data_IF_468627145065
#
_entry.id   IF_468627145065
#
_cell.length_a   1.000
_cell.length_b   1.000
_cell.length_c   1.000
_cell.angle_alpha   90.00
_cell.angle_beta   90.00
_cell.angle_gamma   90.00
#
_symmetry.space_group_name_H-M   'P 1'
#
loop_
_entity.id
_entity.type
_entity.pdbx_description
1 polymer ?
#
# COMPACT_ATOMS: atom_id res chain seq x y z
N UNK A 1 -12.50 18.67 10.30
CA UNK A 1 -13.68 17.98 9.86
C UNK A 1 -14.33 18.84 8.86
N UNK A 2 -14.51 19.91 8.58
CA UNK A 2 -14.98 20.92 7.77
C UNK A 2 -14.41 20.69 6.51
N UNK A 3 -13.09 20.90 6.68
CA UNK A 3 -12.37 21.11 5.44
C UNK A 3 -12.49 19.78 4.51
N UNK A 4 -12.24 18.60 5.45
CA UNK A 4 -12.83 17.18 4.84
C UNK A 4 -13.78 17.22 3.81
N UNK A 5 -14.93 17.73 4.87
CA UNK A 5 -16.25 17.19 4.20
C UNK A 5 -16.40 18.40 3.13
N UNK A 6 -16.27 19.23 2.70
CA UNK A 6 -15.92 20.39 1.73
C UNK A 6 -15.18 19.92 0.69
N UNK A 7 -13.77 18.90 1.01
CA UNK A 7 -12.46 18.70 0.30
C UNK A 7 -13.44 17.61 -0.80
N UNK A 8 -14.56 16.35 0.02
CA UNK A 8 -14.79 15.52 -0.26
C UNK A 8 -15.96 15.49 -1.12
N UNK A 9 -17.11 16.74 -1.27
CA UNK A 9 -17.86 17.05 -1.65
C UNK A 9 -17.52 17.83 -3.12
N UNK A 10 -16.93 18.54 -3.10
CA UNK A 10 -16.07 18.98 -4.14
C UNK A 10 -15.10 17.82 -5.02
N UNK A 11 -14.97 16.76 -4.45
CA UNK A 11 -14.63 15.99 -5.50
C UNK A 11 -15.37 15.06 -5.53
N UNK A 12 -16.37 14.40 -5.24
CA UNK A 12 -17.35 13.71 -5.45
C UNK A 12 -17.93 14.44 -6.93
N UNK A 13 -18.10 15.92 -6.95
CA UNK A 13 -18.52 16.89 -8.11
C UNK A 13 -18.11 16.35 -9.38
N UNK A 14 -16.63 16.02 -9.28
CA UNK A 14 -15.92 15.97 -10.47
C UNK A 14 -16.38 14.73 -11.15
N UNK A 15 -16.90 13.95 -10.38
CA UNK A 15 -17.28 12.54 -10.95
C UNK A 15 -16.37 11.76 -11.29
N UNK A 16 -15.33 11.85 -10.56
CA UNK A 16 -13.92 10.88 -11.00
C UNK A 16 -14.18 9.50 -10.83
N UNK A 17 -13.82 8.30 -11.11
CA UNK A 17 -14.01 7.14 -10.88
C UNK A 17 -13.17 6.44 -9.61
N UNK A 18 -12.28 6.93 -9.80
CA UNK A 18 -11.38 6.57 -9.06
C UNK A 18 -10.68 7.66 -8.13
N UNK A 19 -10.18 7.55 -6.59
CA UNK A 19 -9.53 8.05 -5.48
C UNK A 19 -9.19 7.66 -4.58
N UNK A 20 -7.57 8.28 -4.32
CA UNK A 20 -6.73 8.13 -3.43
C UNK A 20 -6.91 8.55 -2.15
N UNK A 21 -6.88 7.92 -0.97
CA UNK A 21 -6.88 8.64 -0.05
C UNK A 21 -5.34 8.44 1.28
N UNK A 22 -4.75 9.38 1.39
CA UNK A 22 -3.34 9.33 2.26
C UNK A 22 -3.45 9.75 3.70
N UNK A 23 -3.22 9.41 4.54
CA UNK A 23 -2.80 10.55 5.72
C UNK A 23 -1.41 11.17 5.47
N UNK A 24 -1.26 12.44 5.82
CA UNK A 24 -0.09 12.97 5.79
C UNK A 24 1.24 12.44 6.41
N UNK A 25 1.85 12.27 5.50
CA UNK A 25 3.90 12.14 6.43
C UNK A 25 4.30 12.93 5.82
N UNK A 26 4.66 13.78 7.07
CA UNK A 26 6.02 14.58 6.95
C UNK A 26 7.55 13.89 6.87
N UNK A 27 7.72 14.31 5.40
CA UNK A 27 9.08 14.18 5.04
C UNK A 27 10.01 14.26 5.31
N UNK A 28 11.35 14.30 5.38
CA UNK A 28 12.73 15.01 5.84
C UNK A 28 13.18 15.80 4.69
N UNK A 29 13.55 17.13 4.89
CA UNK A 29 14.13 17.49 3.53
C UNK A 29 12.99 18.40 2.87
N UNK A 30 11.90 18.15 2.98
CA UNK A 30 10.88 19.21 2.64
C UNK A 30 10.46 20.34 3.49
N UNK A 31 9.86 21.20 2.27
CA UNK A 31 9.05 22.62 2.80
C UNK A 31 8.27 22.49 4.16
N UNK A 32 7.45 21.73 4.17
CA UNK A 32 6.18 21.21 5.11
C UNK A 32 7.17 20.87 6.68
N UNK A 33 8.39 20.24 6.44
CA UNK A 33 8.85 19.69 7.54
C UNK A 33 9.61 20.77 8.15
N UNK A 34 10.25 21.55 7.43
CA UNK A 34 10.94 22.78 8.04
C UNK A 34 9.85 23.74 8.49
N UNK A 35 8.61 23.59 7.82
CA UNK A 35 7.86 24.65 8.81
C UNK A 35 6.88 24.15 10.14
N UNK A 36 6.98 23.15 9.93
CA UNK A 36 6.16 22.08 11.13
C UNK A 36 7.39 22.39 11.96
N UNK A 37 8.99 21.96 11.95
CA UNK A 37 9.99 22.48 13.06
C UNK A 37 9.66 23.90 13.48
N UNK A 38 9.39 24.93 12.42
CA UNK A 38 9.68 26.18 12.90
C UNK A 38 8.33 26.66 13.45
N UNK A 39 7.11 25.91 13.72
CA UNK A 39 5.78 26.06 14.39
C UNK A 39 5.23 26.83 13.04
N UNK A 40 5.52 26.94 12.16
CA UNK A 40 4.90 27.63 11.41
C UNK A 40 3.43 26.89 10.06
N UNK A 41 3.70 25.53 10.40
CA UNK A 41 2.42 25.07 10.37
C UNK A 41 2.63 23.71 11.83
N UNK A 42 1.01 23.44 11.23
CA UNK A 42 0.03 22.48 12.55
C UNK A 42 -0.33 21.63 12.05
N UNK A 43 0.19 20.74 12.40
CA UNK A 43 -0.43 18.76 11.91
C UNK A 43 -1.74 18.78 12.77
N UNK A 44 -2.60 18.05 12.29
CA UNK A 44 -3.52 17.63 13.05
C UNK A 44 -3.13 16.74 13.92
N UNK A 45 -4.10 16.41 15.50
CA UNK A 45 -3.40 15.49 15.96
C UNK A 45 -3.85 14.33 15.20
N UNK A 46 -3.22 13.18 16.41
CA UNK A 46 -3.41 11.59 15.84
C UNK A 46 -5.39 11.06 15.66
N UNK A 47 -5.99 11.70 16.86
CA UNK A 47 -7.48 11.56 17.00
C UNK A 47 -7.67 12.65 15.78
N UNK A 48 -7.64 13.84 15.58
CA UNK A 48 -8.03 14.71 14.48
C UNK A 48 -8.30 13.70 13.43
N UNK A 49 -6.61 13.12 13.20
CA UNK A 49 -6.19 12.57 11.79
C UNK A 49 -6.94 11.18 11.46
N UNK A 50 -7.17 10.20 12.87
CA UNK A 50 -7.85 9.08 13.28
C UNK A 50 -9.63 9.43 13.06
N UNK A 51 -10.10 10.56 13.23
CA UNK A 51 -11.34 11.08 12.92
C UNK A 51 -11.90 11.12 11.42
N UNK A 52 -10.71 11.53 11.07
CA UNK A 52 -10.99 12.42 9.51
C UNK A 52 -10.46 10.95 8.75
N UNK A 53 -9.85 10.12 8.86
CA UNK A 53 -10.17 8.53 8.30
C UNK A 53 -11.07 7.83 8.35
N UNK A 54 -11.95 8.21 9.59
CA UNK A 54 -12.85 7.03 9.86
C UNK A 54 -14.05 7.19 8.70
N UNK A 55 -14.56 9.03 9.03
CA UNK A 55 -14.63 9.68 7.56
C UNK A 55 -14.99 9.46 6.65
N UNK A 56 -14.03 9.36 6.10
CA UNK A 56 -13.98 9.45 4.77
C UNK A 56 -13.79 7.34 4.40
N UNK A 57 -13.43 6.96 4.84
CA UNK A 57 -13.96 5.26 5.18
C UNK A 57 -15.70 5.30 5.07
N UNK A 58 -15.91 5.71 5.90
CA UNK A 58 -17.29 5.08 5.55
C UNK A 58 -18.28 6.22 4.66
N UNK A 59 -17.94 7.20 4.24
CA UNK A 59 -18.72 8.28 3.25
C UNK A 59 -18.11 8.31 1.48
N UNK A 60 -17.37 7.61 1.31
CA UNK A 60 -16.87 6.98 0.47
C UNK A 60 -17.57 5.71 -0.17
N UNK A 61 -17.66 4.78 0.54
CA UNK A 61 -18.68 3.69 0.32
C UNK A 61 -20.24 4.14 0.23
N UNK A 62 -20.60 4.75 0.84
CA UNK A 62 -21.79 5.36 0.69
C UNK A 62 -22.10 6.27 -0.32
N UNK A 63 -20.96 6.97 -1.42
CA UNK A 63 -20.58 7.62 -2.54
C UNK A 63 -20.77 6.90 -3.67
N UNK A 64 -20.40 5.06 -3.26
CA UNK A 64 -20.58 4.23 -4.45
C UNK A 64 -18.93 4.31 -4.79
N UNK A 65 -17.97 4.65 -3.67
CA UNK A 65 -16.72 4.10 -4.04
C UNK A 65 -16.20 2.74 -3.31
N UNK A 66 -15.66 1.60 -3.87
CA UNK A 66 -15.29 0.57 -2.97
C UNK A 66 -13.87 0.65 -2.84
N UNK A 67 -13.46 0.04 -1.33
CA UNK A 67 -12.26 0.08 -1.64
C UNK A 67 -11.55 -0.88 -1.84
N UNK A 68 -10.70 -1.61 -2.37
CA UNK A 68 -10.05 -2.08 -2.67
C UNK A 68 -8.54 -2.61 -2.75
N UNK A 69 -7.61 -1.77 -2.09
CA UNK A 69 -7.07 -1.30 -1.01
C UNK A 69 -6.45 -0.99 0.13
N UNK A 70 -5.57 -0.39 0.80
CA UNK A 70 -5.00 0.25 2.11
C UNK A 70 -5.91 1.68 1.70
N UNK A 71 -5.14 2.40 0.69
CA UNK A 71 -5.57 3.68 0.37
C UNK A 71 -6.36 4.21 -0.80
N UNK A 72 -6.90 2.90 -1.34
CA UNK A 72 -7.59 3.38 -3.23
C UNK A 72 -8.96 3.09 -2.51
N UNK A 73 -9.50 4.16 -3.45
CA UNK A 73 -10.90 3.38 -3.49
C UNK A 73 -11.41 3.67 -5.52
N UNK A 74 -12.44 2.85 -5.97
CA UNK A 74 -13.15 3.06 -6.92
C UNK A 74 -14.38 2.79 -7.36
N UNK A 75 -14.84 3.21 -8.28
CA UNK A 75 -16.66 2.67 -8.84
C UNK A 75 -16.52 1.33 -9.35
N UNK A 76 -17.65 0.36 -9.21
CA UNK A 76 -16.54 -1.19 -9.40
C UNK A 76 -16.62 -0.90 -11.19
N UNK A 77 -14.81 -1.67 -10.95
CA UNK A 77 -14.52 -1.96 -12.14
C UNK A 77 -13.41 -0.68 -12.63
N UNK A 78 -13.54 0.23 -11.87
CA UNK A 78 -12.24 1.13 -12.39
C UNK A 78 -11.17 1.14 -11.63
N UNK A 79 -11.21 -0.05 -10.66
CA UNK A 79 -9.68 0.32 -9.99
C UNK A 79 -8.73 -0.20 -10.76
N UNK A 80 -7.70 0.39 -10.29
CA UNK A 80 -6.12 0.96 -10.81
C UNK A 80 -5.38 -0.37 -11.25
N UNK A 81 -5.17 -0.65 -12.81
CA UNK A 81 -4.70 -2.02 -12.90
C UNK A 81 -3.30 -2.22 -13.37
N UNK A 82 -3.28 -0.86 -12.69
CA UNK A 82 -1.56 -0.44 -12.37
C UNK A 82 -0.90 -0.29 -11.53
N UNK A 83 -1.83 -0.23 -10.04
CA UNK A 83 -1.65 -0.45 -8.74
C UNK A 83 -2.00 -1.98 -8.73
N UNK A 84 -3.01 -2.58 -9.08
CA UNK A 84 -2.62 -4.20 -8.81
C UNK A 84 -2.07 -4.91 -9.36
N UNK A 85 -0.77 -4.49 -10.48
CA UNK A 85 0.39 -5.23 -10.75
C UNK A 85 1.08 -4.95 -9.53
N UNK A 86 1.11 -4.00 -8.91
CA UNK A 86 2.31 -3.96 -7.67
C UNK A 86 1.14 -5.19 -6.36
N UNK A 87 0.33 -4.71 -6.07
CA UNK A 87 -0.29 -5.61 -4.97
C UNK A 87 -0.16 -7.12 -5.02
N UNK A 88 -0.66 -7.42 -6.68
CA UNK A 88 -0.24 -9.39 -6.86
C UNK A 88 1.16 -9.25 -6.79
N UNK A 89 2.13 -8.35 -6.87
CA UNK A 89 3.53 -9.15 -6.64
C UNK A 89 3.55 -9.35 -8.23
N UNK A 90 3.41 -8.91 -9.43
CA UNK A 90 3.74 -9.16 -10.85
C UNK A 90 4.60 -8.37 -10.93
N UNK A 91 5.49 -9.06 -12.58
CA UNK A 91 6.47 -8.03 -12.72
C UNK A 91 6.23 -7.00 -13.20
N UNK A 92 6.68 -5.99 -13.90
CA UNK A 92 6.84 -4.88 -14.22
C UNK A 92 7.91 -3.86 -15.06
N UNK A 93 7.20 -3.46 -16.10
CA UNK A 93 8.71 -2.33 -17.04
C UNK A 93 8.80 -0.95 -16.11
N UNK A 94 9.85 -0.73 -16.23
CA UNK A 94 9.67 1.05 -15.69
C UNK A 94 10.77 2.04 -17.13
N UNK A 95 10.43 3.08 -17.15
CA UNK A 95 10.77 4.02 -18.17
C UNK A 95 11.22 5.60 -17.78
N UNK A 96 12.08 6.13 -17.63
CA UNK A 96 12.89 7.29 -17.02
C UNK A 96 13.67 7.15 -16.21
N UNK A 97 14.42 8.47 -15.49
CA UNK A 97 15.32 8.83 -14.51
C UNK A 97 14.27 8.30 -13.04
N UNK A 98 14.89 7.66 -12.43
CA UNK A 98 14.35 7.30 -10.92
C UNK A 98 13.32 5.66 -10.94
N UNK A 99 13.24 5.48 -12.27
CA UNK A 99 12.02 4.52 -12.43
C UNK A 99 12.67 3.02 -12.00
N UNK A 100 11.68 2.34 -11.28
CA UNK A 100 12.60 1.16 -10.68
C UNK A 100 11.23 0.15 -11.73
N UNK A 101 11.95 -0.96 -12.45
CA UNK A 101 11.08 -2.30 -12.88
C UNK A 101 11.91 -3.09 -11.85
N UNK A 102 10.63 -4.91 -11.84
CA UNK A 102 10.64 -5.64 -11.37
C UNK A 102 10.47 -7.00 -12.06
N UNK A 103 11.57 -8.20 -12.19
CA UNK A 103 11.19 -8.76 -13.02
C UNK A 103 10.91 -10.42 -12.34
N UNK A 104 10.39 -10.49 -11.01
CA UNK A 104 10.03 -11.29 -10.15
C UNK A 104 11.33 -11.88 -9.58
N UNK A 105 12.20 -11.33 -9.69
CA UNK A 105 13.79 -11.87 -8.80
C UNK A 105 14.55 -10.70 -9.04
N UNK A 106 14.64 -9.63 -9.25
CA UNK A 106 15.64 -8.50 -9.90
C UNK A 106 14.67 -7.45 -9.67
N UNK A 107 15.24 -6.24 -9.01
CA UNK A 107 14.45 -5.05 -8.78
C UNK A 107 15.46 -4.18 -9.61
N UNK A 108 15.68 -3.38 -10.53
CA UNK A 108 16.65 -2.05 -11.02
C UNK A 108 15.97 -1.10 -11.05
N UNK A 109 17.16 -0.28 -10.39
CA UNK A 109 16.24 0.89 -10.49
C UNK A 109 17.36 2.09 -11.32
N UNK A 110 17.08 2.47 -11.99
CA UNK A 110 17.31 3.76 -13.09
C UNK A 110 18.27 5.01 -12.73
N UNK A 111 19.08 5.50 -12.59
CA UNK A 111 19.71 6.62 -12.46
C UNK A 111 19.04 7.47 -12.00
N UNK A 112 19.19 8.00 -10.58
CA UNK A 112 17.89 9.23 -10.70
C UNK A 112 18.62 10.72 -11.01
N UNK A 113 19.60 10.49 -11.42
CA UNK A 113 20.05 11.80 -12.45
C UNK A 113 19.95 11.84 -13.83
N UNK A 114 19.38 12.93 -14.15
CA UNK A 114 18.75 12.71 -15.31
C UNK A 114 19.80 12.87 -17.04
N UNK A 115 20.88 13.58 -16.04
CA UNK A 115 21.94 13.57 -17.07
C UNK A 115 22.68 12.21 -17.24
N UNK A 116 23.03 11.40 -16.27
CA UNK A 116 23.39 10.11 -16.18
C UNK A 116 22.39 8.92 -16.61
N UNK A 117 21.34 9.13 -16.45
CA UNK A 117 20.22 8.44 -16.99
C UNK A 117 20.29 8.11 -18.72
N UNK A 118 20.17 9.36 -19.44
CA UNK A 118 20.32 9.99 -21.00
C UNK A 118 21.31 10.15 -20.88
N UNK A 119 22.88 9.30 -20.60
CA UNK A 119 24.01 8.98 -21.13
C UNK A 119 24.32 7.59 -21.27
N UNK A 120 23.32 6.30 -20.31
CA UNK A 120 23.18 5.42 -20.42
C UNK A 120 23.81 4.70 -19.44
N UNK A 121 23.62 5.14 -18.05
CA UNK A 121 24.62 5.09 -17.23
C UNK A 121 23.54 3.36 -16.87
N UNK A 122 24.54 2.84 -16.14
CA UNK A 122 23.46 1.42 -15.80
C UNK A 122 22.72 1.49 -14.75
N UNK A 123 22.12 0.86 -14.05
CA UNK A 123 20.69 0.98 -13.42
C UNK A 123 21.23 0.05 -12.28
N UNK A 124 20.87 0.58 -10.95
CA UNK A 124 21.30 -0.21 -9.41
C UNK A 124 20.09 -1.37 -9.43
N UNK A 125 21.02 -2.67 -9.08
CA UNK A 125 20.60 -3.95 -9.42
C UNK A 125 20.38 -4.33 -7.81
N UNK A 126 19.03 -5.04 -7.36
CA UNK A 126 18.98 -5.27 -6.26
C UNK A 126 18.53 -7.00 -6.30
N UNK A 127 19.04 -7.98 -5.81
CA UNK A 127 18.60 -9.06 -6.04
C UNK A 127 18.10 -9.54 -5.13
N UNK A 128 16.50 -10.03 -5.21
CA UNK A 128 15.98 -10.83 -4.02
C UNK A 128 15.94 -11.86 -4.03
N UNK A 129 16.19 -12.10 -2.32
CA UNK A 129 16.91 -13.47 -1.96
C UNK A 129 14.96 -14.60 -2.07
N UNK A 130 15.14 -15.50 -1.63
CA UNK A 130 13.73 -16.31 -1.59
C UNK A 130 13.00 -15.60 -0.29
N UNK A 131 13.47 -15.55 0.57
CA UNK A 131 12.94 -14.61 1.68
C UNK A 131 12.33 -13.52 1.49
N UNK A 132 13.28 -12.52 0.76
CA UNK A 132 12.87 -10.84 0.77
C UNK A 132 11.10 -11.41 -0.02
N UNK A 133 11.13 -12.26 -1.49
CA UNK A 133 10.33 -12.49 -2.46
C UNK A 133 9.19 -13.19 -1.71
N UNK A 134 9.04 -13.71 -0.47
CA UNK A 134 8.21 -14.08 0.05
C UNK A 134 7.38 -13.23 0.91
N UNK A 135 8.20 -12.44 1.89
CA UNK A 135 7.76 -11.62 2.88
C UNK A 135 7.03 -10.44 1.67
N UNK A 136 8.07 -10.33 0.77
CA UNK A 136 6.84 -9.01 -0.39
C UNK A 136 5.87 -9.64 -1.36
N UNK A 137 5.88 -10.66 -1.54
CA UNK A 137 4.43 -11.30 -1.72
C UNK A 137 3.31 -11.49 -0.79
N UNK A 138 3.46 -11.57 0.88
CA UNK A 138 2.73 -11.82 1.46
C UNK A 138 2.18 -10.44 2.07
N UNK A 139 3.28 -9.53 2.18
CA UNK A 139 2.96 -7.84 2.84
C UNK A 139 2.31 -7.07 1.47
N UNK A 140 2.71 -7.15 0.05
CA UNK A 140 1.87 -7.09 -1.22
C UNK A 140 0.12 -7.11 -1.64
N UNK A 141 -0.14 -8.46 -1.32
CA UNK A 141 -1.22 -8.83 -1.32
C UNK A 141 -2.40 -8.50 0.14
N UNK A 142 -1.79 -8.50 0.85
CA UNK A 142 -2.10 -7.96 2.21
C UNK A 142 -2.70 -6.78 2.11
N UNK A 143 -2.20 -5.92 1.33
CA UNK A 143 -2.89 -4.45 1.07
C UNK A 143 -3.92 -4.41 0.62
N UNK A 144 -4.73 -5.72 -0.17
CA UNK A 144 -5.67 -5.68 -0.61
C UNK A 144 -6.87 -6.08 0.03
N UNK A 145 -7.92 -5.81 -0.29
CA UNK A 145 -9.36 -5.63 0.72
C UNK A 145 -9.51 -7.64 0.12
N UNK A 146 -9.22 -8.29 -0.84
CA UNK A 146 -8.57 -9.43 -1.36
C UNK A 146 -8.17 -10.35 -0.28
N UNK A 147 -6.89 -10.04 -0.43
CA UNK A 147 -6.01 -10.36 0.48
C UNK A 147 -5.05 -11.71 -0.04
N UNK A 148 -4.24 -12.12 0.64
CA UNK A 148 -3.46 -13.85 -0.14
C UNK A 148 -4.13 -14.61 -0.14
N UNK A 149 -4.19 -15.65 -1.26
CA UNK A 149 -4.54 -16.60 -1.34
C UNK A 149 -3.09 -17.42 -1.14
N UNK A 150 -3.54 -18.60 -0.06
CA UNK A 150 -3.05 -19.48 0.13
C UNK A 150 -2.12 -20.20 -0.97
N UNK A 151 -3.46 -20.69 -1.57
CA UNK A 151 -2.97 -21.58 -3.08
C UNK A 151 -2.09 -20.77 -3.92
N UNK A 152 -2.38 -19.75 -3.70
CA UNK A 152 -1.33 -18.67 -4.79
C UNK A 152 -0.08 -18.58 -4.49
N UNK A 153 -0.13 -18.70 -3.23
CA UNK A 153 1.30 -17.81 -1.98
C UNK A 153 1.86 -20.28 -2.51
N UNK A 154 1.43 -20.88 -2.56
CA UNK A 154 1.98 -21.85 -2.55
C UNK A 154 2.36 -22.62 -3.85
N UNK A 155 1.79 -22.07 -4.90
CA UNK A 155 1.96 -21.86 -6.48
C UNK A 155 3.62 -21.60 -6.23
N UNK A 156 3.51 -19.82 -6.16
CA UNK A 156 4.75 -19.50 -6.82
C UNK A 156 6.38 -19.34 -5.40
N UNK A 157 5.72 -19.84 -4.41
CA UNK A 157 6.78 -20.52 -3.38
C UNK A 157 6.94 -21.32 -3.80
N UNK A 158 6.44 -22.55 -3.96
CA UNK A 158 6.57 -23.81 -3.58
C UNK A 158 6.74 -24.35 -2.09
N UNK A 159 5.78 -23.67 -1.48
CA UNK A 159 6.55 -23.84 0.17
C UNK A 159 4.57 -23.42 0.86
N UNK A 160 4.38 -24.41 1.89
CA UNK A 160 3.49 -23.59 2.82
C UNK A 160 3.16 -22.54 3.66
N UNK A 161 2.09 -21.54 3.46
CA UNK A 161 2.46 -20.54 4.55
C UNK A 161 2.20 -20.39 5.85
N UNK A 162 1.68 -21.57 6.92
CA UNK A 162 1.96 -21.68 8.04
C UNK A 162 3.17 -22.50 8.31
N UNK A 163 4.01 -23.64 7.64
CA UNK A 163 5.02 -23.32 7.86
C UNK A 163 6.21 -22.42 7.97
N UNK A 164 5.81 -20.99 7.41
CA UNK A 164 6.66 -20.39 7.44
C UNK A 164 6.24 -19.09 8.57
N UNK A 165 4.68 -18.78 8.23
CA UNK A 165 4.30 -17.40 9.07
C UNK A 165 3.45 -18.14 9.97
N UNK A 166 3.62 -19.47 10.67
CA UNK A 166 2.60 -19.61 11.63
C UNK A 166 2.16 -18.82 13.36
N UNK A 167 3.58 -18.45 13.37
CA UNK A 167 3.68 -16.86 14.77
C UNK A 167 3.29 -15.94 14.15
N UNK A 168 3.46 -15.18 13.10
CA UNK A 168 3.16 -13.97 12.93
C UNK A 168 2.27 -13.97 12.57
N UNK A 169 0.85 -14.88 12.35
CA UNK A 169 -0.41 -15.15 11.73
C UNK A 169 -1.12 -15.06 12.92
N UNK A 170 -0.83 -15.91 13.71
CA UNK A 170 -0.89 -15.78 15.37
C UNK A 170 -1.25 -14.62 16.31
N UNK A 171 -0.16 -14.18 16.01
CA UNK A 171 -0.26 -12.57 16.74
C UNK A 171 -1.10 -11.61 16.30
N UNK A 172 -1.22 -11.76 14.66
CA UNK A 172 -1.35 -10.20 14.26
C UNK A 172 -3.51 -11.23 14.32
N UNK A 173 -3.58 -12.30 14.55
CA UNK A 173 -4.94 -12.88 14.58
C UNK A 173 -5.47 -12.66 16.18
N UNK A 174 -4.56 -12.59 17.27
CA UNK A 174 -5.11 -12.47 18.27
C UNK A 174 -5.12 -10.78 18.84
N UNK A 175 -4.07 -10.24 17.65
CA UNK A 175 -4.51 -8.48 17.63
C UNK A 175 -6.12 -7.91 17.20
N UNK A 176 -6.45 -9.32 16.48
CA UNK A 176 -7.60 -8.67 15.80
C UNK A 176 -6.95 -8.09 14.30
N UNK A 177 -6.02 -8.16 14.03
CA UNK A 177 -5.55 -7.21 12.38
C UNK A 177 -5.87 -8.20 11.21
N UNK A 178 -5.75 -9.36 11.66
CA UNK A 178 -5.87 -10.44 10.07
C UNK A 178 -6.88 -11.38 10.02
N UNK A 179 -7.87 -12.41 9.52
CA UNK A 179 -8.64 -13.13 9.94
C UNK A 179 -8.43 -13.80 8.52
N UNK A 180 -8.57 -15.35 8.44
CA UNK A 180 -8.83 -16.28 7.77
C UNK A 180 -9.90 -16.59 7.08
N UNK A 181 -10.01 -16.78 5.78
CA UNK A 181 -11.69 -17.07 5.57
C UNK A 181 -11.36 -17.62 4.30
N UNK A 182 -11.80 -19.39 4.70
CA UNK A 182 -11.26 -20.32 3.49
C UNK A 182 -9.82 -20.75 3.17
N UNK A 183 -9.56 -20.30 1.62
CA UNK A 183 -8.06 -20.09 1.21
C UNK A 183 -7.50 -19.06 1.69
N UNK A 184 -8.11 -17.73 1.83
CA UNK A 184 -7.30 -16.91 1.86
C UNK A 184 -7.23 -16.10 3.35
N UNK A 185 -5.96 -15.20 3.20
CA UNK A 185 -5.93 -14.61 4.69
C UNK A 185 -5.77 -13.05 3.57
N UNK A 186 -6.59 -12.02 4.87
CA UNK A 186 -6.82 -10.82 4.88
C UNK A 186 -6.99 -10.01 5.86
N UNK A 187 -6.53 -8.55 5.96
CA UNK A 187 -6.51 -7.67 6.77
C UNK A 187 -8.07 -7.64 7.31
N UNK A 188 -8.14 -7.53 8.55
CA UNK A 188 -9.63 -6.77 9.06
C UNK A 188 -9.46 -5.35 8.61
N UNK A 189 -11.08 -4.72 9.01
CA UNK A 189 -10.60 -3.43 8.76
C UNK A 189 -9.84 -2.62 9.88
N UNK A 190 -9.51 -3.11 11.19
CA UNK A 190 -8.54 -2.62 12.16
C UNK A 190 -7.07 -3.19 11.74
N UNK A 191 -6.90 -3.89 10.72
CA UNK A 191 -5.64 -4.59 10.36
C UNK A 191 -5.39 -3.54 8.92
N UNK A 192 -6.30 -3.02 8.51
CA UNK A 192 -6.57 -1.91 7.65
C UNK A 192 -5.55 -1.00 8.06
N UNK A 193 -6.10 -0.36 9.36
CA UNK A 193 -5.73 0.94 9.81
C UNK A 193 -4.33 0.51 10.40
N UNK A 194 -3.94 -1.02 11.05
CA UNK A 194 -2.93 -0.75 11.14
C UNK A 194 -1.77 -1.43 10.29
N UNK A 195 -1.96 -1.56 9.09
CA UNK A 195 -1.09 -2.56 8.30
C UNK A 195 0.68 -2.16 8.65
N UNK A 196 0.99 -1.49 8.68
CA UNK A 196 2.49 -1.22 8.96
C UNK A 196 2.70 -2.26 9.92
N UNK A 197 2.42 -2.45 11.00
CA UNK A 197 2.36 -3.28 12.22
C UNK A 197 2.10 -4.68 11.86
N UNK A 198 0.52 -4.83 10.85
CA UNK A 198 0.18 -6.95 10.65
C UNK A 198 1.74 -6.97 9.65
N UNK A 199 2.46 -6.08 8.82
CA UNK A 199 3.06 -6.40 7.93
C UNK A 199 4.81 -6.77 8.31
N UNK A 200 5.15 -6.40 9.90
CA UNK A 200 6.57 -6.36 10.43
C UNK A 200 6.54 -7.76 10.46
N UNK A 201 5.50 -8.36 11.19
CA UNK A 201 5.41 -9.66 11.18
C UNK A 201 5.55 -10.87 10.21
N UNK A 202 5.56 -10.63 9.08
CA UNK A 202 5.81 -10.96 7.84
C UNK A 202 7.33 -11.17 7.24
N UNK A 203 8.09 -10.03 8.08
CA UNK A 203 9.42 -9.96 7.22
C UNK A 203 10.37 -10.41 7.85
#
# INVERSE_FOLDING_TARGET
>A
METVRDSLERLLDTGVDHVSVYGLTVEEGTLLAKQVREGKALLPSEDASGTMYDFLMEALPQAGYHRYEISNFARPGQESRHNQVYWHYDPYMAFGAAACRFDGKIRETNPRNLQAYLQGAPPEREILTCEDRRAELVFMNLRTVKGLSLEEFTQRTAEDFFHIYEEGFTHCRKQGWITREGNRIRLTEQGMRYGNLAFEEFL
#
